data_IF_614294790460
#
_entry.id   IF_614294790460
#
_cell.length_a   1.000
_cell.length_b   1.000
_cell.length_c   1.000
_cell.angle_alpha   90.00
_cell.angle_beta   90.00
_cell.angle_gamma   90.00
#
_symmetry.space_group_name_H-M   'P 1'
#
loop_
_entity.id
_entity.type
_entity.pdbx_description
1 polymer ?
#
# COMPACT_ATOMS: atom_id res chain seq x y z
N UNK A 1 -6.59 -27.13 8.78
CA UNK A 1 -7.43 -28.32 10.00
C UNK A 1 -7.59 -27.45 11.14
N UNK A 2 -8.53 -28.57 11.72
CA UNK A 2 -9.13 -28.41 13.22
C UNK A 2 -8.04 -28.19 14.20
N UNK A 3 -6.92 -28.71 14.32
CA UNK A 3 -5.61 -28.87 15.18
C UNK A 3 -5.29 -27.60 14.83
N UNK A 4 -4.81 -27.37 13.61
CA UNK A 4 -4.21 -25.23 13.36
C UNK A 4 -4.79 -24.87 13.83
N UNK A 5 -6.20 -24.26 13.60
CA UNK A 5 -7.43 -23.82 14.28
C UNK A 5 -7.18 -23.50 16.06
N UNK A 6 -7.04 -24.52 16.26
CA UNK A 6 -6.89 -24.70 17.56
C UNK A 6 -5.55 -24.08 18.43
N UNK A 7 -4.81 -24.56 18.03
CA UNK A 7 -3.06 -23.87 18.09
C UNK A 7 -3.16 -22.70 18.00
N UNK A 8 -3.54 -21.91 16.93
CA UNK A 8 -3.98 -20.26 16.85
C UNK A 8 -4.59 -19.61 17.62
N UNK A 9 -6.46 -20.66 17.99
CA UNK A 9 -6.70 -19.81 19.16
C UNK A 9 -5.94 -19.78 20.66
N UNK A 10 -5.61 -20.95 20.69
CA UNK A 10 -4.65 -20.78 22.22
C UNK A 10 -3.63 -19.90 22.47
N UNK A 11 -2.86 -19.99 21.27
CA UNK A 11 -1.60 -18.77 20.84
C UNK A 11 -2.14 -17.56 21.02
N UNK A 12 -3.40 -16.93 20.54
CA UNK A 12 -4.43 -15.30 20.54
C UNK A 12 -4.74 -15.54 22.17
N UNK A 13 -5.23 -16.00 22.69
CA UNK A 13 -5.75 -16.33 24.23
C UNK A 13 -4.31 -15.59 24.92
N UNK A 14 -2.87 -17.04 24.52
CA UNK A 14 -1.91 -16.22 25.24
C UNK A 14 -1.46 -14.94 25.53
N UNK A 15 -1.60 -14.39 24.26
CA UNK A 15 -0.93 -13.58 23.56
C UNK A 15 -1.94 -12.37 24.64
N UNK A 16 -3.34 -12.45 24.35
CA UNK A 16 -4.25 -11.58 24.88
C UNK A 16 -4.20 -11.33 26.22
N UNK A 17 -3.93 -12.46 27.15
CA UNK A 17 -3.40 -12.49 28.61
C UNK A 17 -2.38 -11.52 29.02
N UNK A 18 -0.94 -11.77 28.32
CA UNK A 18 0.29 -11.26 27.91
C UNK A 18 0.14 -9.99 27.50
N UNK A 19 -1.06 -8.84 27.36
CA UNK A 19 -1.25 -7.68 26.94
C UNK A 19 -1.56 -6.69 27.57
N UNK A 20 -0.74 -5.84 27.46
CA UNK A 20 -0.89 -4.53 28.57
C UNK A 20 -2.42 -3.70 27.78
N UNK A 21 -3.28 -4.05 28.81
CA UNK A 21 -4.53 -3.39 28.58
C UNK A 21 -4.47 -2.10 28.46
N UNK A 22 -3.30 -1.03 29.38
CA UNK A 22 -3.19 0.44 29.47
C UNK A 22 -3.34 0.80 27.71
N UNK A 23 -2.74 -0.02 26.58
CA UNK A 23 -2.01 0.02 25.61
C UNK A 23 -0.94 1.01 25.73
N UNK A 24 -0.41 1.40 26.35
CA UNK A 24 0.83 2.29 26.54
C UNK A 24 1.92 1.92 25.93
N UNK A 25 2.40 0.18 25.49
CA UNK A 25 3.09 -0.11 24.70
C UNK A 25 2.51 -0.38 23.13
N UNK A 26 1.05 -0.65 22.73
CA UNK A 26 0.19 -0.56 21.97
C UNK A 26 0.95 0.13 20.79
N UNK A 27 0.69 1.39 20.99
CA UNK A 27 1.14 2.67 20.28
C UNK A 27 2.71 2.64 19.74
N UNK A 28 3.40 2.28 20.80
CA UNK A 28 4.73 2.20 20.23
C UNK A 28 4.96 0.69 19.43
N UNK A 29 4.70 -0.04 19.65
CA UNK A 29 4.74 -1.25 18.90
C UNK A 29 3.89 -0.80 17.96
N UNK A 30 2.80 -0.53 17.56
CA UNK A 30 1.93 -0.27 15.99
C UNK A 30 3.18 0.82 15.35
N UNK A 31 3.64 1.63 16.25
CA UNK A 31 4.65 2.53 15.50
C UNK A 31 6.00 2.58 14.60
N UNK A 32 6.52 1.13 15.81
CA UNK A 32 7.62 0.32 15.15
C UNK A 32 7.26 -0.54 13.78
N UNK A 33 6.37 -1.06 13.93
CA UNK A 33 5.74 -1.99 13.33
C UNK A 33 5.49 -0.93 11.80
N UNK A 34 4.97 0.07 11.63
CA UNK A 34 4.75 1.09 10.44
C UNK A 34 6.11 1.60 10.28
N UNK A 35 7.31 1.62 10.77
CA UNK A 35 8.09 2.33 10.67
C UNK A 35 8.84 0.80 9.70
N UNK A 36 9.16 -0.54 10.50
CA UNK A 36 9.82 -1.71 9.74
C UNK A 36 8.83 -1.43 8.55
N UNK A 37 7.80 -1.69 8.21
CA UNK A 37 6.69 -1.74 7.29
C UNK A 37 7.07 -0.65 6.05
N UNK A 38 7.61 0.57 6.25
CA UNK A 38 8.26 1.61 5.35
C UNK A 38 9.65 1.66 4.84
N UNK A 39 10.60 0.95 5.63
CA UNK A 39 11.73 0.13 5.40
C UNK A 39 11.64 -0.96 4.57
N UNK A 40 11.04 -1.97 4.67
CA UNK A 40 11.01 -2.69 3.66
C UNK A 40 9.97 -2.25 2.32
N UNK A 41 9.10 -1.22 2.34
CA UNK A 41 8.56 -0.93 1.06
C UNK A 41 10.01 -0.08 0.52
N UNK A 42 10.70 1.03 1.13
CA UNK A 42 11.53 1.86 0.96
C UNK A 42 13.04 0.80 0.13
N UNK A 43 13.18 -0.68 0.69
CA UNK A 43 13.96 -1.09 0.21
C UNK A 43 13.94 -1.86 -1.20
N UNK A 44 12.89 -2.09 -1.56
CA UNK A 44 12.20 -2.68 -2.94
C UNK A 44 12.58 -1.52 -3.87
N UNK A 45 11.79 -0.40 -3.71
CA UNK A 45 11.88 0.79 -4.23
C UNK A 45 13.19 1.00 -4.75
N UNK A 46 14.12 0.76 -3.57
CA UNK A 46 15.50 1.33 -4.00
C UNK A 46 16.46 0.73 -4.36
N UNK A 47 16.07 -1.10 -4.45
CA UNK A 47 16.61 -2.17 -5.53
C UNK A 47 15.76 -2.09 -6.86
N UNK A 48 15.10 -2.01 -6.99
CA UNK A 48 14.48 -1.22 -8.21
C UNK A 48 14.81 -0.44 -9.28
N UNK A 49 14.87 0.66 -8.54
CA UNK A 49 15.19 2.04 -9.10
C UNK A 49 17.33 1.70 -9.03
N UNK A 50 17.85 1.38 -8.08
CA UNK A 50 19.08 1.52 -8.42
C UNK A 50 19.81 0.43 -9.77
N UNK A 51 18.55 -0.61 -9.97
CA UNK A 51 18.51 -1.18 -10.96
C UNK A 51 18.91 -1.04 -12.54
N UNK A 52 18.07 0.17 -12.49
CA UNK A 52 17.96 1.48 -13.56
C UNK A 52 19.15 3.01 -13.22
N UNK A 53 20.07 2.40 -12.24
CA UNK A 53 20.82 3.64 -12.19
C UNK A 53 20.56 4.76 -11.11
N UNK A 54 19.55 4.73 -10.60
CA UNK A 54 19.06 5.95 -10.00
C UNK A 54 18.84 5.09 -8.04
N UNK A 55 20.15 5.44 -7.26
CA UNK A 55 19.87 4.91 -5.96
C UNK A 55 18.99 5.97 -5.32
N UNK A 56 18.06 4.93 -4.55
CA UNK A 56 17.14 5.97 -3.70
C UNK A 56 17.68 5.71 -2.25
N UNK A 57 17.43 7.33 -1.49
CA UNK A 57 17.76 7.13 0.05
C UNK A 57 16.41 7.18 0.96
N UNK A 58 16.37 7.03 1.94
CA UNK A 58 15.49 7.41 2.82
C UNK A 58 16.09 7.89 4.01
N UNK A 59 16.75 8.87 4.35
CA UNK A 59 16.46 9.58 5.51
C UNK A 59 15.84 9.59 6.43
N UNK A 60 14.70 9.65 6.22
CA UNK A 60 13.80 10.08 7.79
C UNK A 60 13.58 8.27 8.36
N UNK A 61 13.97 7.79 7.70
CA UNK A 61 14.04 5.89 8.25
C UNK A 61 15.26 5.56 8.77
N UNK A 62 16.39 5.96 9.10
CA UNK A 62 17.42 6.49 9.84
C UNK A 62 17.11 6.04 11.02
N UNK A 63 17.90 4.78 11.92
CA UNK A 63 17.28 4.66 13.34
C UNK A 63 17.46 5.78 14.02
N UNK A 64 18.31 6.96 13.91
CA UNK A 64 18.54 8.07 14.83
C UNK A 64 17.35 8.84 14.76
N UNK A 65 16.76 9.04 13.40
CA UNK A 65 15.90 10.09 13.42
C UNK A 65 14.76 9.07 13.95
N UNK A 66 14.41 7.91 13.97
CA UNK A 66 13.16 6.87 14.38
C UNK A 66 13.50 6.95 15.67
N UNK A 67 14.64 6.99 16.47
CA UNK A 67 14.64 7.12 17.53
C UNK A 67 14.25 8.42 18.47
N UNK A 68 14.56 9.44 17.96
CA UNK A 68 14.15 10.91 18.33
C UNK A 68 12.78 11.07 17.76
N UNK A 69 12.27 10.61 16.97
CA UNK A 69 10.70 10.35 17.18
C UNK A 69 9.96 9.47 17.90
N UNK A 70 10.34 8.66 18.30
CA UNK A 70 9.79 8.06 19.30
C UNK A 70 10.11 8.07 20.38
N UNK A 71 10.89 9.05 20.98
CA UNK A 71 11.33 9.84 22.42
C UNK A 71 9.87 11.01 22.23
N UNK A 72 9.40 11.39 21.46
CA UNK A 72 8.47 12.19 21.46
C UNK A 72 6.77 12.11 21.86
N UNK A 73 6.55 12.94 22.63
CA UNK A 73 5.03 12.45 23.00
C UNK A 73 3.88 11.82 21.84
N UNK A 74 3.66 10.87 21.66
CA UNK A 74 2.89 10.11 20.72
C UNK A 74 1.34 11.46 20.35
N UNK A 75 0.89 12.51 21.69
CA UNK A 75 -0.23 13.61 20.79
C UNK A 75 0.76 14.45 20.50
N UNK A 76 1.65 14.80 20.57
CA UNK A 76 2.99 15.82 19.60
C UNK A 76 3.23 15.62 18.38
N UNK A 77 3.95 14.09 18.45
CA UNK A 77 4.15 13.59 17.55
C UNK A 77 3.08 13.40 15.65
N UNK A 78 1.80 12.99 16.49
CA UNK A 78 0.22 12.46 15.78
C UNK A 78 -0.91 13.12 16.31
N UNK A 79 -1.94 14.14 15.47
CA UNK A 79 -3.27 14.76 15.80
C UNK A 79 -3.74 14.66 14.83
N UNK A 80 -5.01 14.28 14.70
CA UNK A 80 -6.10 14.63 13.63
C UNK A 80 -5.98 15.33 13.60
N UNK A 81 -5.67 16.91 14.12
CA UNK A 81 -5.97 18.53 14.08
C UNK A 81 -4.84 19.12 12.72
N UNK A 82 -3.51 18.48 13.08
CA UNK A 82 -2.57 19.08 11.78
C UNK A 82 -1.84 17.73 10.68
N UNK A 83 -1.74 18.21 9.90
CA UNK A 83 -0.67 17.21 9.37
C UNK A 83 0.71 16.98 9.31
N UNK A 84 1.57 16.02 10.17
CA UNK A 84 2.12 15.82 10.51
C UNK A 84 3.12 16.97 11.59
N UNK A 85 2.49 17.01 12.41
CA UNK A 85 2.99 18.59 13.35
C UNK A 85 4.65 18.35 13.85
N UNK A 86 5.20 17.10 14.24
CA UNK A 86 6.18 17.08 14.21
C UNK A 86 7.43 17.20 13.01
N UNK A 87 7.25 16.68 12.08
CA UNK A 87 8.21 17.46 11.32
C UNK A 87 7.90 18.90 10.30
N UNK A 88 6.13 19.59 10.91
CA UNK A 88 6.39 20.89 10.53
C UNK A 88 7.28 21.73 11.56
N UNK A 89 7.38 21.00 12.65
CA UNK A 89 8.03 21.74 14.24
C UNK A 89 9.50 21.62 13.63
N UNK A 90 10.09 20.65 13.44
CA UNK A 90 11.27 20.28 12.95
C UNK A 90 12.20 21.11 11.95
N UNK A 91 11.18 21.34 10.94
CA UNK A 91 11.38 22.61 9.51
C UNK A 91 11.49 23.36 9.62
N UNK A 92 10.89 24.31 11.19
CA UNK A 92 10.60 25.97 10.92
C UNK A 92 12.30 26.36 10.51
N UNK A 93 11.88 27.68 9.85
CA UNK A 93 13.21 28.13 10.03
C UNK A 93 14.16 27.40 8.86
N UNK A 94 13.96 26.51 8.61
CA UNK A 94 14.79 26.02 7.32
C UNK A 94 13.50 25.70 5.77
N UNK A 95 12.51 25.45 6.25
CA UNK A 95 11.77 25.59 4.79
C UNK A 95 10.76 26.78 4.97
N UNK A 96 10.41 27.29 3.33
CA UNK A 96 9.50 28.20 3.81
C UNK A 96 8.25 28.22 4.10
N UNK A 97 7.38 28.98 5.33
CA UNK A 97 6.25 28.93 6.01
C UNK A 97 5.06 28.54 5.06
N UNK A 98 5.36 28.80 3.93
CA UNK A 98 4.02 28.29 3.13
C UNK A 98 3.91 26.83 2.77
N UNK A 99 5.36 26.15 3.08
CA UNK A 99 5.40 24.33 2.57
C UNK A 99 4.82 23.83 4.28
N UNK A 100 4.79 24.69 5.14
CA UNK A 100 4.80 24.18 6.62
C UNK A 100 3.00 24.37 6.85
N UNK A 101 2.57 25.40 6.30
CA UNK A 101 1.02 25.98 6.30
C UNK A 101 0.36 24.59 5.94
N UNK A 102 0.73 24.10 4.88
CA UNK A 102 -0.26 23.28 3.72
C UNK A 102 -0.55 21.91 4.54
N UNK A 103 -1.87 22.21 4.85
CA UNK A 103 -2.76 21.04 5.80
C UNK A 103 -2.82 20.01 4.74
N UNK A 104 -2.37 19.47 3.61
CA UNK A 104 -2.61 18.68 3.04
C UNK A 104 -1.88 17.73 2.50
N UNK A 105 -1.26 16.52 3.02
CA UNK A 105 -0.66 15.99 1.50
C UNK A 105 -1.49 16.18 -0.11
N UNK A 106 -0.55 16.31 -1.03
CA UNK A 106 -1.53 15.88 -2.04
C UNK A 106 -2.48 14.59 -2.38
N UNK A 107 -3.63 14.79 -1.80
CA UNK A 107 -4.04 13.38 -2.08
C UNK A 107 -3.92 12.52 -2.91
N UNK A 108 -3.19 11.15 -2.93
CA UNK A 108 -4.12 10.71 -4.30
C UNK A 108 -5.49 10.25 -4.29
N UNK A 109 -7.03 10.94 -3.47
CA UNK A 109 -8.44 11.04 -3.32
C UNK A 109 -8.45 11.95 -5.38
N UNK A 110 -7.90 12.52 -5.90
CA UNK A 110 -8.59 12.55 -7.04
C UNK A 110 -8.24 11.26 -7.99
N UNK A 111 -7.24 10.56 -7.69
CA UNK A 111 -7.37 9.41 -8.99
C UNK A 111 -8.84 8.60 -8.54
N UNK A 112 -8.90 8.41 -6.81
CA UNK A 112 -9.38 7.54 -6.24
C UNK A 112 -11.24 8.64 -6.66
N UNK A 113 -11.26 9.38 -6.48
CA UNK A 113 -12.48 10.26 -6.97
C UNK A 113 -13.05 9.29 -8.24
N UNK A 114 -12.24 9.54 -9.19
CA UNK A 114 -12.97 9.28 -10.38
C UNK A 114 -13.05 7.38 -10.52
N UNK A 115 -12.94 6.24 -9.75
CA UNK A 115 -12.77 4.86 -9.60
C UNK A 115 -14.78 4.63 -10.06
N UNK A 116 -15.25 5.37 -9.39
CA UNK A 116 -16.66 5.16 -9.18
C UNK A 116 -16.99 5.41 -10.51
N UNK A 117 -16.66 6.17 -11.36
CA UNK A 117 -16.89 6.33 -12.70
C UNK A 117 -16.22 4.81 -13.69
N UNK A 118 -15.50 4.35 -13.02
CA UNK A 118 -15.12 3.45 -14.28
C UNK A 118 -15.24 2.03 -13.58
N UNK A 119 -16.58 1.82 -12.31
CA UNK A 119 -16.88 0.92 -11.92
C UNK A 119 -17.57 -0.49 -13.18
N UNK A 120 -17.70 -0.04 -14.25
CA UNK A 120 -18.20 -0.86 -15.21
C UNK A 120 -17.55 -1.35 -15.90
N UNK A 121 -16.11 -1.04 -16.29
CA UNK A 121 -14.96 -1.67 -16.32
C UNK A 121 -14.10 -1.87 -15.59
N UNK A 122 -14.72 -2.15 -14.25
CA UNK A 122 -13.94 -2.78 -13.10
C UNK A 122 -14.28 -4.05 -13.01
N UNK A 123 -16.22 -4.16 -13.12
CA UNK A 123 -17.22 -5.11 -13.54
C UNK A 123 -16.66 -6.01 -14.07
N UNK A 124 -16.38 -5.21 -15.38
CA UNK A 124 -15.76 -6.55 -16.98
C UNK A 124 -14.67 -6.87 -16.48
N UNK A 125 -13.60 -6.64 -15.46
CA UNK A 125 -12.52 -7.14 -14.85
C UNK A 125 -12.61 -8.75 -14.71
N UNK A 126 -13.50 -8.72 -13.71
CA UNK A 126 -14.40 -10.06 -12.89
C UNK A 126 -14.65 -10.65 -14.33
N UNK A 127 -15.16 -10.52 -15.20
CA UNK A 127 -15.36 -11.29 -16.87
C UNK A 127 -14.08 -11.83 -16.96
N UNK A 128 -13.88 -13.33 -16.74
CA UNK A 128 -12.09 -13.86 -17.30
C UNK A 128 -11.52 -13.24 -17.20
N UNK A 129 -11.37 -13.12 -15.13
CA UNK A 129 -10.29 -12.67 -14.77
C UNK A 129 -9.16 -13.95 -14.55
N UNK A 130 -7.83 -13.49 -15.23
CA UNK A 130 -6.79 -14.35 -14.81
C UNK A 130 -6.14 -14.61 -13.52
N UNK A 131 -6.52 -13.69 -12.57
CA UNK A 131 -6.56 -13.93 -11.29
C UNK A 131 -7.00 -14.88 -10.94
N UNK A 132 -8.67 -15.19 -11.58
CA UNK A 132 -9.78 -16.49 -10.75
C UNK A 132 -9.62 -17.52 -11.12
N UNK A 133 -8.88 -17.51 -12.68
CA UNK A 133 -8.13 -19.25 -12.72
C UNK A 133 -7.12 -19.22 -12.06
N UNK A 134 -6.18 -18.73 -11.84
CA UNK A 134 -5.35 -18.49 -11.18
C UNK A 134 -5.90 -19.28 -9.20
N UNK A 135 -6.92 -18.84 -8.95
CA UNK A 135 -7.24 -19.03 -7.55
C UNK A 135 -6.65 -17.67 -6.81
N UNK A 136 -6.22 -16.86 -7.55
CA UNK A 136 -5.82 -15.52 -6.54
C UNK A 136 -6.66 -14.66 -5.75
N UNK A 137 -8.10 -14.66 -6.53
CA UNK A 137 -9.07 -13.43 -6.23
C UNK A 137 -10.32 -14.35 -6.14
N UNK A 138 -11.27 -14.08 -5.23
CA UNK A 138 -12.78 -14.78 -5.36
C UNK A 138 -13.48 -13.87 -6.24
N UNK A 139 -13.87 -14.24 -7.15
CA UNK A 139 -14.59 -13.25 -8.67
C UNK A 139 -16.11 -12.69 -7.67
N UNK A 140 -16.85 -13.60 -6.70
CA UNK A 140 -18.06 -12.90 -6.24
C UNK A 140 -17.60 -11.74 -5.49
N UNK A 141 -16.79 -12.24 -3.95
CA UNK A 141 -16.25 -11.39 -3.41
C UNK A 141 -15.62 -10.18 -3.93
N UNK A 142 -14.89 -9.76 -5.15
CA UNK A 142 -14.32 -8.74 -5.74
C UNK A 142 -15.48 -8.07 -6.47
N UNK A 143 -17.20 -8.77 -7.04
CA UNK A 143 -17.82 -7.82 -7.61
C UNK A 143 -18.87 -7.45 -6.34
N UNK A 144 -18.87 -7.76 -5.53
CA UNK A 144 -19.39 -7.33 -4.34
C UNK A 144 -18.53 -6.31 -3.84
N UNK A 145 -17.74 -6.15 -3.66
CA UNK A 145 -16.69 -5.13 -3.18
C UNK A 145 -16.91 -3.72 -3.91
N UNK A 146 -16.74 -4.42 -5.27
CA UNK A 146 -16.97 -2.93 -6.46
C UNK A 146 -18.74 -2.77 -6.43
N UNK A 147 -19.55 -3.00 -5.99
CA UNK A 147 -20.90 -2.37 -6.25
C UNK A 147 -20.63 -1.85 -4.70
N UNK A 148 -20.13 -2.23 -3.65
CA UNK A 148 -20.48 -1.04 -2.41
C UNK A 148 -19.90 0.25 -2.38
N UNK A 149 -20.13 0.95 -0.97
CA UNK A 149 -19.99 2.21 -1.52
C UNK A 149 -18.27 1.95 -0.25
N UNK A 150 -17.20 2.95 -1.01
CA UNK A 150 -16.23 3.54 -0.52
C UNK A 150 -16.10 4.55 0.56
N UNK A 151 -16.21 4.07 1.86
CA UNK A 151 -16.02 5.35 2.84
C UNK A 151 -14.35 5.48 2.98
N UNK A 152 -13.90 4.76 2.67
CA UNK A 152 -12.31 4.83 2.77
C UNK A 152 -11.27 4.73 1.67
N UNK A 153 -10.22 5.21 1.47
CA UNK A 153 -9.41 5.10 0.48
C UNK A 153 -8.63 3.70 0.48
N UNK A 154 -8.75 2.80 1.47
CA UNK A 154 -8.39 1.57 1.69
C UNK A 154 -9.29 0.64 0.53
N UNK A 155 -10.20 0.64 0.12
CA UNK A 155 -11.11 -0.10 -1.09
C UNK A 155 -10.16 0.57 -2.31
N UNK A 156 -10.53 1.52 -2.77
CA UNK A 156 -9.76 2.32 -3.71
C UNK A 156 -8.19 1.69 -4.27
N UNK A 157 -7.43 1.62 -3.03
CA UNK A 157 -5.75 1.24 -2.98
C UNK A 157 -5.94 -0.38 -3.56
N UNK A 158 -7.16 -1.25 -2.73
CA UNK A 158 -6.68 -2.75 -3.20
C UNK A 158 -7.42 -2.64 -4.56
N UNK A 159 -8.42 -1.65 -4.81
CA UNK A 159 -8.77 -2.22 -6.36
C UNK A 159 -7.51 -1.66 -7.44
N UNK A 160 -6.62 -0.59 -7.07
CA UNK A 160 -5.82 -0.27 -8.09
C UNK A 160 -4.67 -1.20 -7.89
N UNK A 161 -4.33 -2.03 -6.83
CA UNK A 161 -3.10 -3.24 -6.58
C UNK A 161 -4.30 -4.09 -7.47
N UNK A 162 -5.48 -4.75 -7.18
CA UNK A 162 -5.58 -6.08 -8.24
C UNK A 162 -5.82 -5.76 -9.65
N UNK A 163 -6.20 -4.44 -9.72
CA UNK A 163 -6.60 -3.65 -11.70
C UNK A 163 -4.89 -4.33 -12.50
N UNK A 164 -3.80 -3.38 -11.48
CA UNK A 164 -2.85 -3.59 -12.03
C UNK A 164 -1.48 -5.52 -11.81
N UNK A 165 -2.26 -5.92 -11.11
CA UNK A 165 -1.74 -7.35 -11.13
C UNK A 165 -2.80 -8.45 -12.11
N UNK A 166 -4.26 -8.14 -12.21
CA UNK A 166 -4.69 -8.48 -13.11
C UNK A 166 -4.02 -8.05 -14.78
N UNK A 167 -3.92 -6.64 -15.65
CA UNK A 167 -3.78 -6.14 -16.25
C UNK A 167 -1.87 -6.88 -16.38
N UNK A 168 -0.89 -6.93 -15.54
CA UNK A 168 0.41 -7.69 -15.73
C UNK A 168 0.39 -9.04 -15.72
N UNK A 169 -0.79 -9.92 -15.28
CA UNK A 169 -0.69 -10.67 -15.82
C UNK A 169 -1.43 -11.54 -17.59
N UNK A 170 -2.35 -10.50 -17.43
CA UNK A 170 -2.75 -10.47 -19.28
C UNK A 170 -1.43 -10.29 -20.06
N UNK A 171 -1.01 -8.61 -19.37
CA UNK A 171 0.52 -8.85 -20.58
C UNK A 171 1.63 -9.84 -20.77
N UNK A 172 1.95 -11.10 -19.59
CA UNK A 172 2.56 -12.32 -19.82
C UNK A 172 1.79 -12.89 -20.70
N UNK A 173 0.94 -13.07 -21.13
CA UNK A 173 0.35 -13.64 -21.82
C UNK A 173 0.73 -13.97 -23.28
N UNK A 174 1.35 -14.78 -24.12
CA UNK A 174 1.76 -14.87 -25.85
C UNK A 174 0.74 -14.29 -26.16
N UNK A 175 0.69 -13.44 -26.80
CA UNK A 175 -0.40 -13.17 -27.78
C UNK A 175 -0.15 -13.91 -29.28
N UNK A 176 -0.91 -14.83 -29.43
CA UNK A 176 -0.46 -15.88 -30.35
C UNK A 176 -0.11 -15.35 -31.60
N UNK A 177 1.11 -15.44 -32.47
CA UNK A 177 0.98 -15.96 -33.18
C UNK A 177 2.76 -15.38 -33.60
N UNK A 178 3.49 -16.27 -33.84
CA UNK A 178 4.85 -15.65 -34.79
C UNK A 178 4.64 -15.58 -36.07
N UNK A 179 4.59 -14.20 -36.30
CA UNK A 179 4.41 -14.12 -38.14
C UNK A 179 5.78 -14.45 -38.75
N UNK A 180 5.55 -15.80 -39.08
CA UNK A 180 6.68 -16.17 -40.00
C UNK A 180 6.14 -15.52 -41.39
N UNK A 181 6.99 -15.19 -41.68
CA UNK A 181 7.91 -15.07 -43.23
C UNK A 181 6.64 -14.35 -44.44
N UNK A 182 6.32 -13.56 -44.93
CA UNK A 182 6.18 -13.20 -46.31
C UNK A 182 7.93 -12.72 -47.16
N UNK A 183 8.73 -13.60 -47.08
CA UNK A 183 10.07 -13.08 -48.50
C UNK A 183 9.16 -13.46 -49.37
N UNK A 184 9.08 -11.95 -50.46
CA UNK A 184 8.88 -11.72 -51.40
C UNK A 184 9.72 -10.56 -52.23
N UNK A 185 10.56 -11.20 -52.53
CA UNK A 185 11.39 -10.73 -54.30
C UNK A 185 10.09 -10.88 -55.33
N UNK A 186 9.69 -9.85 -56.18
CA UNK A 186 10.39 -9.92 -57.23
C UNK A 186 10.46 -8.10 -57.73
N UNK A 187 11.23 -7.94 -59.13
CA UNK A 187 12.55 -8.24 -60.06
C UNK A 187 12.94 -7.68 -60.64
#
# INVERSE_FOLDING_TARGET
>A
TPAAVDAARELLRRAADEADPTGRDRALRDAVELVRHGGRLQRRTAQAAAADGFPVAAPLLDDRVVEACLAVRPHERTTPWRYKPLAAEALRGIVPERSLARATKGGTTPEYAALPRYRPDLLALCEGSRLAELGLVDVDRLRSALHGVWLTDAMPIMVEQTVGCERWLRDLEPTGSPTALMTGAPG
#
